data_IF_566142323743
#
_entry.id   IF_566142323743
#
_cell.length_a   1.000
_cell.length_b   1.000
_cell.length_c   1.000
_cell.angle_alpha   90.00
_cell.angle_beta   90.00
_cell.angle_gamma   90.00
#
_symmetry.space_group_name_H-M   'P 1'
#
loop_
_entity.id
_entity.type
_entity.pdbx_description
1 polymer ?
#
# COMPACT_ATOMS: atom_id res chain seq x y z
N UNK A 1 4.53 -14.33 -15.65
CA UNK A 1 3.77 -13.86 -14.07
C UNK A 1 4.20 -12.81 -13.27
N UNK A 2 4.39 -11.48 -14.06
CA UNK A 2 4.98 -10.46 -13.20
C UNK A 2 3.73 -9.16 -13.29
N UNK A 3 2.87 -9.11 -12.79
CA UNK A 3 1.97 -8.11 -13.06
C UNK A 3 2.37 -6.52 -12.24
N UNK A 4 1.61 -5.22 -12.79
CA UNK A 4 2.14 -4.19 -12.88
C UNK A 4 1.95 -3.71 -10.96
N UNK A 5 2.45 -4.21 -10.43
CA UNK A 5 2.18 -4.12 -8.58
C UNK A 5 3.46 -4.62 -8.23
N UNK A 6 4.07 -3.29 -7.62
CA UNK A 6 5.17 -3.46 -6.56
C UNK A 6 4.38 -4.41 -5.31
N UNK A 7 4.88 -5.19 -5.11
CA UNK A 7 4.66 -5.49 -3.24
C UNK A 7 5.20 -5.25 -2.19
N UNK A 8 5.04 -4.68 -1.01
CA UNK A 8 5.54 -4.89 -0.26
C UNK A 8 4.61 -5.13 1.34
N UNK A 9 5.69 -6.13 2.10
CA UNK A 9 5.20 -6.52 3.86
C UNK A 9 5.90 -4.80 4.30
N UNK A 10 5.55 -4.37 5.60
CA UNK A 10 5.50 -4.10 6.58
C UNK A 10 5.55 -4.08 7.93
N UNK A 11 6.41 -4.20 8.57
CA UNK A 11 6.36 -4.61 10.33
C UNK A 11 6.89 -3.16 10.87
N UNK A 12 5.91 -3.12 12.15
CA UNK A 12 6.56 -1.88 12.99
C UNK A 12 5.81 -2.23 14.55
N UNK A 13 6.48 -2.55 15.78
CA UNK A 13 5.56 -2.83 17.15
C UNK A 13 5.06 -4.38 16.55
N UNK A 14 3.52 -4.33 16.92
CA UNK A 14 2.52 -5.49 16.53
C UNK A 14 1.78 -4.95 15.22
N UNK A 15 2.45 -3.57 14.86
CA UNK A 15 1.55 -3.73 13.38
C UNK A 15 2.15 -3.99 12.55
N UNK A 16 1.33 -4.78 11.62
CA UNK A 16 1.87 -5.61 10.13
C UNK A 16 0.66 -4.81 9.01
N UNK A 17 1.26 -4.20 7.90
CA UNK A 17 1.06 -3.69 6.52
C UNK A 17 1.18 -4.86 5.57
N UNK A 18 0.24 -5.04 4.38
CA UNK A 18 0.41 -4.84 3.32
C UNK A 18 0.38 -3.90 2.09
N UNK A 19 0.99 -3.86 1.51
CA UNK A 19 1.75 -2.75 0.75
C UNK A 19 1.51 -2.85 -0.95
N UNK A 20 0.56 -2.35 -1.79
CA UNK A 20 0.48 -2.64 -3.03
C UNK A 20 0.63 -1.19 -3.97
N UNK A 21 1.95 -1.47 -4.65
CA UNK A 21 1.99 0.01 -5.46
C UNK A 21 2.12 -0.33 -6.96
N UNK A 22 1.53 0.84 -7.39
CA UNK A 22 1.39 0.79 -8.85
C UNK A 22 1.94 2.38 -9.61
N UNK A 23 2.57 2.47 -10.77
CA UNK A 23 2.54 3.56 -11.25
C UNK A 23 1.32 4.71 -11.46
N UNK A 24 1.32 5.35 -11.33
CA UNK A 24 0.28 6.07 -10.86
C UNK A 24 0.31 7.68 -10.58
N UNK A 25 -0.87 8.34 -9.97
CA UNK A 25 -1.40 9.89 -9.85
C UNK A 25 -0.68 10.36 -8.33
N UNK A 26 -0.10 9.14 -7.65
CA UNK A 26 0.05 9.09 -6.12
C UNK A 26 -1.20 9.03 -5.15
N UNK A 27 -2.03 8.81 -5.30
CA UNK A 27 -3.01 8.38 -4.47
C UNK A 27 -2.66 7.52 -3.63
N UNK A 28 -2.98 7.70 -2.50
CA UNK A 28 -2.79 6.87 -1.41
C UNK A 28 -3.98 6.38 -0.59
N UNK A 29 -4.30 5.15 0.16
CA UNK A 29 -5.47 4.86 0.16
C UNK A 29 -5.33 4.11 1.33
N UNK A 30 -5.69 3.73 2.38
CA UNK A 30 -5.64 2.82 3.77
C UNK A 30 -6.61 1.94 4.45
N UNK A 31 -7.14 0.51 3.85
CA UNK A 31 -8.22 0.20 4.00
C UNK A 31 -9.29 0.71 3.35
N UNK A 32 -9.46 1.33 2.50
CA UNK A 32 -10.47 2.13 1.24
C UNK A 32 -10.73 3.71 2.03
N UNK A 33 -9.73 3.95 3.05
CA UNK A 33 -9.85 5.70 3.14
C UNK A 33 -8.66 6.31 2.75
N UNK A 34 -9.23 7.45 2.78
CA UNK A 34 -8.07 8.40 2.35
C UNK A 34 -7.33 8.42 3.15
N UNK A 35 -5.75 9.03 3.44
CA UNK A 35 -4.73 9.00 4.31
C UNK A 35 -5.37 10.43 5.12
N UNK A 36 -5.66 11.51 4.65
CA UNK A 36 -6.43 12.82 5.18
C UNK A 36 -7.60 12.65 6.03
N UNK A 37 -8.35 11.87 6.60
CA UNK A 37 -9.09 11.71 7.21
C UNK A 37 -8.49 11.27 8.12
#
# INVERSE_FOLDING_TARGET
MIGEWNNGTGRRKSSVARVFLKKGSGKITVNGKDIQE
#
